data_IF_639588286039
#
_entry.id   IF_639588286039
#
_cell.length_a   1.000
_cell.length_b   1.000
_cell.length_c   1.000
_cell.angle_alpha   90.00
_cell.angle_beta   90.00
_cell.angle_gamma   90.00
#
_symmetry.space_group_name_H-M   'P 1'
#
loop_
_entity.id
_entity.type
_entity.pdbx_description
1 polymer ?
#
# COMPACT_ATOMS: atom_id res chain seq x y z
N UNK A 1 -27.89 2.27 -17.01
CA UNK A 1 -27.10 2.17 -18.76
C UNK A 1 -26.19 0.77 -18.22
N UNK A 2 -26.21 0.35 -20.07
CA UNK A 2 -26.24 -0.91 -20.14
C UNK A 2 -24.11 -0.93 -20.36
N UNK A 3 -23.76 -2.37 -20.33
CA UNK A 3 -22.63 -2.74 -21.19
C UNK A 3 -22.26 -2.54 -22.60
N UNK A 4 -23.30 -2.51 -22.88
CA UNK A 4 -23.54 -2.49 -24.71
C UNK A 4 -23.21 -1.34 -24.88
N UNK A 5 -23.62 -0.06 -24.39
CA UNK A 5 -23.36 1.19 -24.63
C UNK A 5 -21.58 1.61 -24.80
N UNK A 6 -21.14 1.10 -23.78
CA UNK A 6 -19.56 1.18 -23.27
C UNK A 6 -18.97 0.64 -24.08
N UNK A 7 -19.21 -0.86 -24.42
CA UNK A 7 -18.42 -1.73 -25.88
C UNK A 7 -18.91 -1.07 -26.89
N UNK A 8 -20.22 -0.51 -27.70
CA UNK A 8 -20.00 0.30 -28.75
C UNK A 8 -18.97 1.32 -28.82
N UNK A 9 -18.84 2.01 -27.53
CA UNK A 9 -18.15 3.37 -27.33
C UNK A 9 -16.76 3.03 -27.85
N UNK A 10 -16.59 1.67 -27.39
CA UNK A 10 -14.55 1.51 -26.88
C UNK A 10 -14.59 0.82 -28.35
N UNK A 11 -15.45 0.10 -29.54
CA UNK A 11 -15.59 -0.06 -30.66
C UNK A 11 -15.12 1.12 -31.40
N UNK A 12 -15.87 1.84 -31.35
CA UNK A 12 -16.00 3.00 -31.64
C UNK A 12 -14.54 3.95 -31.75
N UNK A 13 -13.62 3.64 -30.53
CA UNK A 13 -12.62 4.03 -29.98
C UNK A 13 -11.21 3.43 -31.05
N UNK A 14 -11.45 2.22 -30.70
CA UNK A 14 -10.64 1.45 -31.14
C UNK A 14 -10.63 1.75 -33.04
N UNK A 15 -11.65 1.87 -33.83
CA UNK A 15 -11.60 2.24 -34.74
C UNK A 15 -10.79 3.51 -35.28
N UNK A 16 -10.83 4.31 -34.46
CA UNK A 16 -10.22 5.55 -34.60
C UNK A 16 -8.81 5.23 -34.44
N UNK A 17 -8.27 4.91 -33.61
CA UNK A 17 -6.82 4.60 -33.56
C UNK A 17 -6.16 3.38 -34.58
N UNK A 18 -7.41 2.51 -34.97
CA UNK A 18 -6.52 2.03 -36.28
C UNK A 18 -6.35 2.90 -37.28
N UNK A 19 -7.18 3.57 -37.73
CA UNK A 19 -7.49 4.59 -38.85
C UNK A 19 -6.31 5.50 -38.72
N UNK A 20 -5.99 6.12 -37.22
CA UNK A 20 -5.32 7.34 -37.16
C UNK A 20 -4.40 7.10 -35.71
N UNK A 21 -3.12 6.39 -35.86
CA UNK A 21 -2.88 5.81 -34.38
C UNK A 21 -1.71 6.60 -33.77
N UNK A 22 -2.78 7.14 -32.58
CA UNK A 22 -2.23 8.24 -31.96
C UNK A 22 -2.72 8.10 -30.48
N UNK A 23 -1.84 8.26 -29.39
CA UNK A 23 -2.14 8.46 -27.66
C UNK A 23 -3.60 9.24 -27.24
N UNK A 24 -5.03 9.07 -28.07
CA UNK A 24 -5.77 10.15 -27.87
C UNK A 24 -6.21 9.95 -26.21
N UNK A 25 -5.85 9.16 -25.73
CA UNK A 25 -6.61 9.42 -23.49
C UNK A 25 -5.67 9.85 -23.12
N UNK A 26 -4.31 10.16 -23.85
CA UNK A 26 -3.10 10.92 -23.46
C UNK A 26 -3.05 12.54 -23.69
N UNK A 27 -4.47 12.61 -24.52
CA UNK A 27 -4.74 14.17 -25.42
C UNK A 27 -3.65 14.06 -26.52
N UNK A 28 -2.98 13.33 -27.26
CA UNK A 28 -2.28 13.71 -28.52
C UNK A 28 -3.06 13.48 -29.50
N UNK A 29 -3.26 13.75 -31.05
CA UNK A 29 -3.80 13.65 -32.02
C UNK A 29 -5.25 14.37 -32.34
N UNK A 30 -6.27 13.92 -33.07
CA UNK A 30 -7.50 14.86 -33.52
C UNK A 30 -8.40 15.31 -31.73
N UNK A 31 -8.76 16.82 -32.04
CA UNK A 31 -9.17 16.78 -30.60
C UNK A 31 -10.77 16.41 -30.59
N UNK A 32 -11.49 16.16 -31.89
CA UNK A 32 -12.44 15.55 -31.28
C UNK A 32 -12.42 13.57 -31.05
N UNK A 33 -11.57 12.99 -31.37
CA UNK A 33 -11.41 11.77 -30.91
C UNK A 33 -10.67 11.63 -29.55
N UNK A 34 -9.99 12.62 -28.80
CA UNK A 34 -9.95 13.06 -27.58
C UNK A 34 -10.75 13.23 -26.79
N UNK A 35 -11.68 14.36 -27.15
CA UNK A 35 -12.85 14.48 -26.78
C UNK A 35 -14.00 13.10 -26.47
N UNK A 36 -14.20 12.41 -27.49
CA UNK A 36 -14.46 10.94 -27.08
C UNK A 36 -14.20 10.42 -25.97
N UNK A 37 -12.88 10.17 -25.99
CA UNK A 37 -11.89 9.51 -24.80
C UNK A 37 -12.03 9.87 -23.94
N UNK A 38 -12.28 11.48 -23.19
CA UNK A 38 -12.51 11.90 -22.04
C UNK A 38 -14.30 11.68 -21.78
N UNK A 39 -15.06 11.36 -22.33
CA UNK A 39 -16.24 11.33 -22.63
C UNK A 39 -16.41 9.46 -22.29
N UNK A 40 -15.32 8.34 -22.62
CA UNK A 40 -15.94 7.16 -22.35
C UNK A 40 -15.23 6.78 -20.82
N UNK A 41 -14.14 7.42 -20.36
CA UNK A 41 -14.09 8.17 -19.30
C UNK A 41 -14.81 8.32 -18.26
N UNK A 42 -15.96 9.58 -18.66
CA UNK A 42 -16.75 9.62 -17.85
C UNK A 42 -17.99 8.51 -17.81
N UNK A 43 -18.21 7.91 -18.95
CA UNK A 43 -19.12 6.85 -18.77
C UNK A 43 -18.81 5.68 -17.65
N UNK A 44 -17.65 5.73 -18.05
CA UNK A 44 -17.00 4.44 -17.27
C UNK A 44 -17.17 4.61 -15.62
N UNK A 45 -16.89 5.86 -14.80
CA UNK A 45 -17.69 5.89 -13.98
C UNK A 45 -18.39 5.55 -13.64
N UNK A 46 -19.67 5.22 -13.98
CA UNK A 46 -20.74 4.72 -13.78
C UNK A 46 -20.75 3.28 -13.65
N UNK A 47 -19.61 2.43 -13.61
CA UNK A 47 -19.35 0.91 -13.36
C UNK A 47 -18.49 0.86 -12.54
N UNK A 48 -18.20 1.91 -11.42
CA UNK A 48 -17.27 2.02 -10.60
C UNK A 48 -18.02 0.77 -9.15
N UNK A 49 -16.68 -0.04 -9.01
CA UNK A 49 -16.88 -1.11 -8.32
C UNK A 49 -16.81 -1.08 -6.63
N UNK A 50 -18.08 -1.03 -6.60
CA UNK A 50 -18.52 -0.49 -4.56
C UNK A 50 -18.08 -1.46 -3.76
N UNK A 51 -17.36 -1.35 -2.82
CA UNK A 51 -17.02 -2.12 -1.62
C UNK A 51 -16.69 -3.42 -2.04
N UNK A 52 -15.70 -3.39 -2.84
CA UNK A 52 -15.21 -4.76 -3.41
C UNK A 52 -14.20 -5.40 -2.63
N UNK A 53 -13.72 -4.85 -1.56
CA UNK A 53 -12.74 -5.23 -0.82
C UNK A 53 -13.59 -5.97 1.04
N UNK A 54 -15.22 -5.78 0.57
CA UNK A 54 -15.54 -6.45 1.61
C UNK A 54 -16.85 -7.03 1.08
N UNK A 55 -16.81 -7.66 -0.31
CA UNK A 55 -17.53 -8.96 -0.89
C UNK A 55 -16.46 -10.00 -1.37
N UNK A 56 -17.16 -11.21 -1.05
CA UNK A 56 -16.08 -12.61 -1.40
C UNK A 56 -15.84 -12.99 -2.78
N UNK A 57 -16.95 -12.37 -3.46
CA UNK A 57 -16.37 -12.61 -4.85
C UNK A 57 -14.42 -11.73 -5.15
N UNK A 58 -14.03 -12.70 -5.87
CA UNK A 58 -13.04 -12.33 -6.12
C UNK A 58 -12.90 -10.96 -7.58
N UNK A 59 -12.21 -10.08 -6.99
CA UNK A 59 -11.94 -9.03 -8.05
C UNK A 59 -12.19 -9.02 -9.97
N UNK A 60 -10.95 -9.92 -10.20
CA UNK A 60 -11.19 -10.07 -11.51
C UNK A 60 -12.91 -10.95 -11.87
N UNK A 61 -13.33 -11.05 -11.55
CA UNK A 61 -14.80 -11.93 -11.68
C UNK A 61 -15.76 -10.56 -11.89
N UNK A 62 -15.23 -9.21 -11.97
CA UNK A 62 -16.19 -8.45 -12.18
C UNK A 62 -15.85 -8.26 -13.69
N UNK A 63 -17.45 -8.12 -14.58
CA UNK A 63 -17.65 -8.31 -15.38
C UNK A 63 -17.00 -6.89 -16.66
N UNK A 64 -16.80 -5.97 -15.47
CA UNK A 64 -16.45 -4.59 -16.48
C UNK A 64 -14.75 -4.44 -16.33
N UNK A 65 -14.12 -5.02 -15.68
CA UNK A 65 -12.78 -5.49 -15.38
C UNK A 65 -12.68 -6.38 -16.97
N UNK A 66 -12.70 -7.15 -17.35
CA UNK A 66 -12.77 -7.98 -18.79
C UNK A 66 -13.23 -7.12 -19.70
N UNK A 67 -14.26 -6.14 -19.39
CA UNK A 67 -14.52 -5.15 -20.79
C UNK A 67 -13.38 -4.57 -21.06
N UNK A 68 -13.13 -3.48 -19.66
CA UNK A 68 -11.67 -2.64 -19.66
C UNK A 68 -11.00 -3.43 -20.34
N UNK A 69 -10.14 -4.29 -19.85
CA UNK A 69 -8.84 -4.85 -20.05
C UNK A 69 -8.88 -5.69 -21.57
N UNK A 70 -9.90 -5.93 -22.06
CA UNK A 70 -10.06 -6.46 -23.95
C UNK A 70 -9.23 -5.41 -24.62
N UNK A 71 -10.49 -4.27 -24.33
CA UNK A 71 -10.51 -2.59 -24.94
C UNK A 71 -9.16 -1.93 -24.65
N UNK A 72 -8.18 -2.34 -23.38
CA UNK A 72 -6.86 -1.69 -23.28
C UNK A 72 -6.07 -2.86 -24.20
N UNK A 73 -6.01 -4.26 -24.11
CA UNK A 73 -5.57 -5.06 -25.22
C UNK A 73 -5.23 -4.41 -26.39
N UNK A 74 -6.10 -3.69 -27.06
CA UNK A 74 -6.34 -3.53 -28.68
C UNK A 74 -5.68 -2.14 -28.86
N UNK A 75 -5.67 -1.37 -27.67
CA UNK A 75 -5.13 -0.24 -27.99
C UNK A 75 -4.02 -0.05 -27.60
N UNK A 76 -3.31 -0.73 -26.79
CA UNK A 76 -1.74 -0.98 -25.64
C UNK A 76 -0.90 -0.77 -26.38
N UNK A 77 -0.30 -1.35 -27.81
CA UNK A 77 0.62 -0.99 -29.10
C UNK A 77 0.82 0.75 -29.04
N UNK A 78 -0.62 1.36 -29.24
CA UNK A 78 -0.21 2.75 -29.47
C UNK A 78 0.05 3.80 -28.14
N UNK A 79 0.28 2.71 -27.20
CA UNK A 79 0.78 4.07 -26.44
C UNK A 79 2.27 3.51 -25.53
N UNK A 80 3.23 3.08 -26.58
CA UNK A 80 4.88 2.68 -26.23
C UNK A 80 5.35 3.64 -25.32
N UNK A 81 5.51 2.86 -24.09
CA UNK A 81 6.25 3.70 -22.86
C UNK A 81 5.13 4.19 -22.09
N UNK A 82 4.06 4.47 -21.96
CA UNK A 82 2.72 4.50 -21.55
C UNK A 82 1.67 3.98 -21.16
N UNK A 83 1.72 2.96 -21.03
CA UNK A 83 0.75 1.38 -20.85
C UNK A 83 0.29 1.52 -19.74
N UNK A 84 1.15 1.27 -18.44
CA UNK A 84 0.60 2.16 -17.36
C UNK A 84 0.01 3.14 -17.53
N UNK A 85 0.54 4.48 -17.64
CA UNK A 85 -0.30 5.55 -17.45
C UNK A 85 -2.46 5.19 -18.30
N UNK A 86 -1.82 4.58 -19.22
CA UNK A 86 -3.54 4.38 -20.03
C UNK A 86 -3.68 3.17 -19.06
N UNK A 87 -3.25 2.23 -18.27
CA UNK A 87 -4.35 1.61 -16.94
C UNK A 87 -4.52 2.33 -16.33
N UNK A 88 -3.94 3.31 -15.31
CA UNK A 88 -4.06 4.15 -14.41
C UNK A 88 -5.21 4.86 -14.94
N UNK A 89 -5.60 5.41 -15.66
CA UNK A 89 -6.64 6.43 -16.35
C UNK A 89 -8.10 5.76 -15.94
N UNK A 90 -8.20 4.41 -16.70
CA UNK A 90 -9.28 3.08 -16.67
C UNK A 90 -9.71 2.86 -15.29
N UNK A 91 -8.66 2.24 -14.88
CA UNK A 91 -8.61 2.00 -13.09
C UNK A 91 -9.40 2.96 -11.79
N UNK A 92 -8.75 4.20 -12.33
CA UNK A 92 -9.53 5.18 -11.39
C UNK A 92 -10.86 5.66 -11.68
N UNK A 93 -11.47 5.01 -13.08
CA UNK A 93 -12.85 5.61 -13.27
C UNK A 93 -13.58 4.14 -12.62
N UNK A 94 -13.15 3.08 -12.13
CA UNK A 94 -13.52 2.41 -11.84
C UNK A 94 -13.58 2.28 -10.15
N UNK A 95 -12.96 2.64 -9.24
CA UNK A 95 -12.84 3.03 -7.95
C UNK A 95 -13.83 3.80 -7.38
N UNK A 96 -14.27 3.28 -6.49
CA UNK A 96 -15.10 4.62 -5.84
C UNK A 96 -15.03 5.41 -5.07
N UNK A 97 -13.84 4.84 -4.63
CA UNK A 97 -12.90 6.47 -4.25
C UNK A 97 -11.55 6.85 -4.01
N UNK A 98 -10.65 7.64 -4.41
CA UNK A 98 -8.95 7.73 -4.83
C UNK A 98 -8.87 7.15 -3.22
N UNK A 99 -7.77 5.76 -4.18
CA UNK A 99 -6.72 4.96 -3.34
C UNK A 99 -5.62 5.95 -2.81
N UNK A 100 -5.51 6.75 -3.17
CA UNK A 100 -4.40 7.70 -2.04
C UNK A 100 -4.63 8.95 -1.92
N UNK A 101 -5.20 9.42 -1.18
CA UNK A 101 -5.69 10.41 -0.23
C UNK A 101 -4.77 11.40 0.63
N UNK A 102 -3.33 10.69 0.74
CA UNK A 102 -2.25 11.29 1.53
C UNK A 102 -1.65 11.43 0.10
N UNK A 103 -1.42 11.48 -0.90
CA UNK A 103 -1.04 12.17 -2.02
C UNK A 103 -0.25 13.33 -1.57
N UNK A 104 0.77 13.99 -2.15
CA UNK A 104 1.64 14.97 -1.99
C UNK A 104 0.99 16.47 -1.67
N UNK A 105 0.09 16.29 -2.76
CA UNK A 105 -0.50 17.77 -3.56
C UNK A 105 -1.85 17.90 -2.75
N UNK A 106 -2.00 16.67 -2.05
CA UNK A 106 -3.24 16.80 -1.19
C UNK A 106 -2.69 17.54 -0.09
N UNK A 107 -1.95 17.08 0.33
CA UNK A 107 -1.44 17.31 2.02
C UNK A 107 -0.86 19.03 1.81
N UNK A 108 -0.12 19.08 0.58
CA UNK A 108 0.57 19.93 0.44
C UNK A 108 -0.72 21.12 0.51
N UNK A 109 -1.67 20.64 0.20
CA UNK A 109 -3.18 21.91 -0.06
C UNK A 109 -3.90 22.24 2.07
N UNK A 110 -3.34 21.36 2.52
CA UNK A 110 -3.96 21.20 3.98
C UNK A 110 -2.85 22.48 4.63
N UNK A 111 -3.08 23.56 4.97
CA UNK A 111 -3.28 24.56 5.72
C UNK A 111 -2.76 24.37 7.45
N UNK A 112 -1.72 23.99 8.31
CA UNK A 112 -2.06 24.06 9.89
C UNK A 112 -1.86 25.61 10.12
N UNK A 113 -0.95 26.21 9.99
CA UNK A 113 -0.70 28.12 10.24
C UNK A 113 -0.18 28.72 9.01
N UNK A 114 -0.43 30.25 9.41
CA UNK A 114 -0.18 31.25 8.55
C UNK A 114 0.95 32.01 9.17
N UNK A 115 2.16 32.57 8.70
CA UNK A 115 2.41 33.91 9.36
C UNK A 115 3.03 34.58 8.16
N UNK A 116 2.73 36.16 8.45
CA UNK A 116 3.52 37.15 7.51
C UNK A 116 5.13 36.98 7.96
N UNK A 117 5.83 37.32 6.68
CA UNK A 117 7.20 37.74 6.79
C UNK A 117 7.66 38.20 6.17
N UNK A 118 8.81 39.06 5.86
CA UNK A 118 9.74 39.76 5.32
C UNK A 118 11.07 38.65 4.50
N UNK A 119 11.37 38.86 3.22
CA UNK A 119 12.62 38.07 2.19
C UNK A 119 13.89 38.59 2.33
N UNK A 120 13.98 40.02 2.68
CA UNK A 120 15.11 40.37 2.73
C UNK A 120 15.11 41.87 3.78
N UNK A 121 16.22 42.38 3.77
CA UNK A 121 16.80 43.04 5.04
C UNK A 121 15.71 43.93 5.35
N UNK A 122 15.87 44.46 6.31
CA UNK A 122 14.71 45.59 6.73
C UNK A 122 14.77 47.20 6.23
N UNK A 123 15.71 47.37 5.51
CA UNK A 123 16.11 48.16 4.83
C UNK A 123 15.61 48.59 3.82
N UNK A 124 14.95 47.54 3.09
CA UNK A 124 13.78 47.50 2.07
C UNK A 124 12.72 47.38 2.34
N UNK A 125 12.32 48.53 1.46
CA UNK A 125 10.43 48.64 1.89
C UNK A 125 9.87 47.54 0.89
N UNK A 126 9.06 46.31 1.46
CA UNK A 126 8.45 45.42 0.91
C UNK A 126 6.99 45.13 1.89
N UNK A 127 6.15 44.96 0.64
CA UNK A 127 4.94 44.07 1.49
C UNK A 127 5.67 42.57 2.26
N UNK A 128 5.07 42.42 3.61
CA UNK A 128 5.02 40.76 3.92
C UNK A 128 4.50 40.36 2.95
N UNK A 129 4.80 39.06 2.73
CA UNK A 129 4.36 38.24 2.43
C UNK A 129 3.75 36.47 3.19
N UNK A 130 2.99 36.01 2.87
CA UNK A 130 2.11 34.84 3.62
C UNK A 130 2.54 33.71 3.70
N UNK A 131 3.92 33.51 4.53
CA UNK A 131 4.33 31.92 4.55
C UNK A 131 3.41 31.11 5.12
N UNK A 132 3.06 29.61 5.40
CA UNK A 132 2.52 28.95 6.13
C UNK A 132 3.13 27.68 6.31
N UNK A 133 2.48 26.81 7.28
CA UNK A 133 3.10 25.44 7.68
C UNK A 133 1.98 24.74 6.58
N UNK A 134 2.31 23.09 5.44
CA UNK A 134 1.53 22.63 4.87
C UNK A 134 1.30 21.15 6.10
N UNK A 135 0.81 20.25 5.06
CA UNK A 135 0.48 19.31 5.25
C UNK A 135 1.60 18.07 5.82
N UNK A 136 2.84 18.29 5.02
CA UNK A 136 4.05 17.56 5.84
C UNK A 136 5.27 18.57 6.32
N UNK A 137 4.29 19.41 7.11
CA UNK A 137 4.76 20.62 7.89
C UNK A 137 5.86 20.66 7.48
N UNK A 138 5.63 21.35 6.20
CA UNK A 138 7.30 22.11 5.79
C UNK A 138 6.55 23.37 5.77
N UNK A 139 7.53 24.69 6.17
CA UNK A 139 7.78 25.53 6.23
C UNK A 139 7.79 26.50 4.27
N UNK A 140 6.61 27.32 4.24
CA UNK A 140 5.97 27.08 2.82
C UNK A 140 6.38 28.60 2.89
N UNK A 141 7.24 29.39 1.84
CA UNK A 141 6.99 30.97 1.58
C UNK A 141 6.84 31.14 0.14
N UNK A 142 5.99 31.87 -0.86
CA UNK A 142 5.92 32.19 -2.27
C UNK A 142 7.02 33.20 -2.53
N UNK A 143 7.85 32.78 -3.42
CA UNK A 143 8.79 33.43 -3.78
C UNK A 143 9.32 33.67 -5.20
N UNK A 144 8.92 35.05 -5.83
CA UNK A 144 8.12 35.41 -7.20
C UNK A 144 7.35 34.28 -7.44
N UNK A 145 7.36 33.64 -8.73
CA UNK A 145 6.53 32.58 -9.66
C UNK A 145 7.01 31.40 -8.73
N UNK A 146 7.88 31.16 -7.89
CA UNK A 146 8.32 30.27 -7.42
C UNK A 146 7.90 29.75 -5.87
N UNK A 147 7.74 28.52 -5.01
CA UNK A 147 8.27 28.48 -3.42
C UNK A 147 9.10 28.20 -3.12
N UNK A 148 9.86 28.24 -1.95
CA UNK A 148 10.41 28.17 -1.05
C UNK A 148 10.12 27.09 -0.06
N UNK A 149 10.15 26.12 -0.43
CA UNK A 149 9.61 24.74 0.89
C UNK A 149 11.23 24.61 1.99
N UNK A 150 10.85 24.23 3.24
CA UNK A 150 11.81 24.37 4.07
C UNK A 150 11.24 23.05 5.28
N UNK A 151 11.69 22.25 5.24
CA UNK A 151 11.35 20.88 5.99
C UNK A 151 11.39 21.66 7.74
N UNK A 152 10.53 21.83 8.44
CA UNK A 152 10.74 21.86 9.76
C UNK A 152 11.71 20.89 10.67
N UNK A 153 11.38 19.38 9.76
CA UNK A 153 11.65 18.22 10.68
C UNK A 153 12.45 17.92 9.63
N UNK A 154 13.83 17.84 10.37
CA UNK A 154 14.47 16.89 9.30
C UNK A 154 14.21 15.50 9.09
N UNK A 155 14.94 14.96 8.06
CA UNK A 155 14.99 12.91 8.44
C UNK A 155 15.55 12.25 9.19
N UNK A 156 16.89 13.41 10.00
CA UNK A 156 17.70 12.65 11.00
C UNK A 156 16.95 13.35 12.11
N UNK A 157 15.97 14.13 12.45
CA UNK A 157 14.66 14.69 13.62
C UNK A 157 15.48 15.82 14.23
N UNK A 158 16.32 16.55 13.36
CA UNK A 158 16.51 17.78 13.57
C UNK A 158 15.72 19.08 12.98
N UNK A 159 16.02 19.80 14.11
CA UNK A 159 15.21 20.98 13.76
C UNK A 159 16.06 21.99 12.62
N UNK A 160 15.30 22.18 11.46
CA UNK A 160 15.80 23.20 10.46
C UNK A 160 15.84 24.68 10.72
N UNK A 161 16.78 25.37 9.76
CA UNK A 161 17.42 26.44 10.29
C UNK A 161 16.46 27.28 8.62
N UNK A 162 15.80 28.55 9.17
CA UNK A 162 14.88 29.20 8.11
C UNK A 162 16.70 30.03 7.77
N UNK A 163 16.67 30.47 6.18
CA UNK A 163 17.70 31.53 5.50
C UNK A 163 17.56 32.98 6.57
N UNK A 164 18.76 33.76 7.20
CA UNK A 164 18.74 34.61 7.92
C UNK A 164 17.96 35.64 7.18
N UNK A 165 17.39 35.22 5.78
CA UNK A 165 16.39 36.77 5.06
C UNK A 165 15.60 36.51 5.62
N UNK A 166 15.33 35.82 5.80
CA UNK A 166 13.62 35.62 6.31
C UNK A 166 13.21 36.33 7.93
N UNK A 167 12.50 36.86 8.37
CA UNK A 167 12.19 37.64 9.38
C UNK A 167 10.80 37.73 9.11
N UNK A 168 10.06 37.47 10.68
CA UNK A 168 8.78 37.44 10.68
C UNK A 168 8.58 38.84 11.03
N UNK A 169 7.11 38.99 10.23
CA UNK A 169 6.60 40.69 10.53
C UNK A 169 5.24 40.63 11.71
N UNK A 170 5.85 41.29 12.79
CA UNK A 170 4.68 41.01 14.10
C UNK A 170 4.06 42.48 14.39
N UNK A 171 3.18 42.45 13.49
CA UNK A 171 1.92 43.59 13.62
C UNK A 171 1.84 44.31 15.46
N UNK A 172 2.22 43.63 16.14
CA UNK A 172 1.67 44.44 17.24
C UNK A 172 2.44 43.50 18.57
N UNK A 173 3.00 43.98 19.72
CA UNK A 173 4.06 43.06 20.61
C UNK A 173 3.59 42.55 21.60
N UNK A 174 2.14 41.83 21.37
CA UNK A 174 1.50 40.91 22.61
C UNK A 174 0.97 39.86 21.97
N UNK A 175 0.80 39.10 20.97
CA UNK A 175 1.14 37.58 20.37
C UNK A 175 2.46 36.90 20.76
N UNK A 176 1.92 35.76 21.00
CA UNK A 176 3.08 34.77 20.74
C UNK A 176 4.17 35.01 19.32
N UNK A 177 5.18 35.00 19.66
CA UNK A 177 5.98 35.27 18.26
C UNK A 177 5.73 33.90 17.36
N UNK A 178 5.22 34.40 15.59
CA UNK A 178 5.18 33.17 14.62
C UNK A 178 6.23 32.57 15.05
N UNK A 179 7.03 33.03 15.09
CA UNK A 179 9.12 32.72 15.03
C UNK A 179 8.81 31.54 16.38
N UNK A 180 8.37 31.72 17.39
CA UNK A 180 8.23 30.88 18.91
C UNK A 180 7.50 29.91 18.64
N UNK A 181 6.31 29.82 17.84
CA UNK A 181 5.62 28.88 17.60
C UNK A 181 6.11 28.10 16.44
N UNK A 182 7.01 28.20 14.85
CA UNK A 182 7.37 28.22 14.02
C UNK A 182 8.78 27.00 14.61
N UNK A 183 9.04 27.60 15.58
CA UNK A 183 11.24 27.12 15.64
C UNK A 183 10.47 26.00 16.89
N UNK A 184 10.07 26.45 18.35
CA UNK A 184 9.85 26.14 19.66
C UNK A 184 9.25 25.23 19.51
N UNK A 185 7.92 25.42 19.08
CA UNK A 185 6.57 24.50 19.62
C UNK A 185 5.70 23.79 18.49
N UNK A 186 6.23 24.05 17.38
CA UNK A 186 5.88 23.57 16.18
C UNK A 186 6.71 21.67 15.67
N UNK A 187 8.19 22.04 15.97
CA UNK A 187 9.02 20.75 15.99
C UNK A 187 8.70 19.69 17.14
N UNK A 188 8.15 20.38 18.34
CA UNK A 188 7.77 19.44 19.28
C UNK A 188 6.81 18.75 19.12
N UNK A 189 5.65 19.41 18.80
CA UNK A 189 4.19 18.73 18.61
C UNK A 189 4.18 17.94 16.99
N UNK A 190 4.86 18.25 16.04
CA UNK A 190 4.87 18.42 14.58
C UNK A 190 3.98 17.07 14.21
N UNK A 191 5.11 16.14 14.89
CA UNK A 191 4.47 14.67 14.21
C UNK A 191 3.24 14.52 14.59
N UNK A 192 2.73 14.64 15.89
CA UNK A 192 1.69 14.33 16.39
C UNK A 192 0.41 15.15 15.75
N UNK A 193 1.35 16.32 15.00
CA UNK A 193 -0.10 16.86 14.01
C UNK A 193 -0.38 16.55 13.18
N UNK A 194 0.76 16.55 12.52
CA UNK A 194 0.72 15.34 11.23
C UNK A 194 0.19 13.64 11.22
N UNK A 195 0.18 13.31 12.27
CA UNK A 195 -0.70 11.85 12.52
C UNK A 195 -1.99 11.99 12.16
N UNK A 196 -2.38 12.87 13.15
CA UNK A 196 -4.13 13.51 13.68
C UNK A 196 -4.31 14.08 12.29
N UNK A 197 -3.83 15.21 11.22
CA UNK A 197 -4.09 15.20 9.52
C UNK A 197 -4.02 14.20 8.74
N UNK A 198 -3.37 13.39 8.83
CA UNK A 198 -3.44 12.01 7.89
C UNK A 198 -4.68 11.39 7.90
N UNK A 199 -4.56 11.16 9.71
CA UNK A 199 -6.31 10.05 10.22
C UNK A 199 -7.46 10.94 9.67
N UNK A 200 -7.66 12.24 9.81
CA UNK A 200 -8.34 13.43 9.19
C UNK A 200 -8.67 13.15 7.85
N UNK A 201 -7.56 13.59 7.15
CA UNK A 201 -7.48 13.09 5.46
C UNK A 201 -8.22 11.78 4.91
N UNK A 202 -7.45 10.99 5.71
CA UNK A 202 -8.01 9.55 5.27
C UNK A 202 -9.46 9.39 5.81
N UNK A 203 -9.79 9.64 6.85
CA UNK A 203 -10.99 9.32 7.37
C UNK A 203 -12.26 9.72 6.38
N UNK A 204 -12.30 11.21 5.78
CA UNK A 204 -12.98 11.72 5.19
C UNK A 204 -14.58 11.84 5.97
N UNK A 205 -14.84 11.53 7.18
CA UNK A 205 -15.74 11.08 7.84
C UNK A 205 -16.48 12.72 8.14
N UNK A 206 -17.96 13.02 7.19
CA UNK A 206 -19.08 13.70 7.49
C UNK A 206 -20.03 13.38 7.87
N UNK A 207 -20.90 13.92 9.49
CA UNK A 207 -20.23 14.08 10.01
C UNK A 207 -18.58 13.76 10.94
N UNK A 208 -18.36 15.03 11.84
CA UNK A 208 -16.81 14.59 12.76
C UNK A 208 -17.60 13.71 13.70
N UNK A 209 -16.70 12.93 13.83
CA UNK A 209 -17.09 11.62 14.98
C UNK A 209 -15.84 11.19 15.88
N UNK A 210 -16.43 10.55 17.09
CA UNK A 210 -15.53 10.67 17.93
C UNK A 210 -13.67 9.89 17.75
N UNK A 211 -12.79 10.21 18.28
CA UNK A 211 -11.54 10.01 18.00
C UNK A 211 -11.15 8.62 17.77
N UNK A 212 -11.81 7.79 18.22
CA UNK A 212 -11.61 6.81 18.32
C UNK A 212 -12.07 6.15 16.50
N UNK A 213 -13.07 6.47 16.37
CA UNK A 213 -13.94 6.42 15.36
C UNK A 213 -12.93 6.54 13.78
N UNK A 214 -12.54 7.69 14.37
CA UNK A 214 -11.82 8.36 13.12
C UNK A 214 -10.54 7.63 12.64
N UNK A 215 -9.65 6.97 13.82
CA UNK A 215 -8.59 5.87 14.18
C UNK A 215 -9.09 4.78 13.46
N UNK A 216 -10.01 4.21 13.94
CA UNK A 216 -10.67 3.02 13.57
C UNK A 216 -10.59 2.91 11.72
N UNK A 217 -11.51 3.92 11.25
CA UNK A 217 -11.08 4.10 9.87
C UNK A 217 -10.01 4.41 8.86
N UNK A 218 -9.38 5.18 10.00
CA UNK A 218 -7.75 5.43 8.93
C UNK A 218 -7.17 3.78 9.07
N UNK A 219 -7.73 3.41 10.32
CA UNK A 219 -6.72 1.81 9.55
C UNK A 219 -7.39 1.21 8.65
N UNK A 220 -9.06 1.10 8.62
CA UNK A 220 -9.55 0.08 8.02
C UNK A 220 -10.24 1.52 6.53
N UNK A 221 -8.65 2.09 6.10
CA UNK A 221 -8.67 2.72 4.74
C UNK A 221 -8.44 1.73 3.64
N UNK A 222 -9.15 2.31 2.27
CA UNK A 222 -8.42 1.51 0.96
C UNK A 222 -6.76 2.08 0.68
N UNK A 223 -6.51 3.13 1.73
CA UNK A 223 -5.02 3.06 1.01
C UNK A 223 -3.82 2.49 1.86
N UNK A 224 -4.51 1.28 2.87
CA UNK A 224 -3.69 0.89 3.87
C UNK A 224 -2.35 1.37 4.67
N UNK A 225 -1.89 2.90 4.36
CA UNK A 225 -0.38 3.16 4.75
C UNK A 225 -0.73 2.84 6.13
N UNK A 226 -1.66 2.99 7.30
CA UNK A 226 -2.22 3.15 8.54
C UNK A 226 -1.62 1.74 9.32
N UNK A 227 -2.87 1.00 8.43
CA UNK A 227 -2.85 -0.56 8.58
C UNK A 227 -1.21 -1.36 8.51
N UNK A 228 -0.24 -0.65 7.42
CA UNK A 228 0.95 -1.32 7.62
C UNK A 228 2.00 -0.11 8.14
N UNK A 229 1.63 0.74 8.24
CA UNK A 229 2.83 1.60 9.30
C UNK A 229 2.90 1.15 11.08
N UNK A 230 1.29 0.96 11.43
CA UNK A 230 0.88 -0.30 12.75
C UNK A 230 1.87 -1.63 12.80
N UNK A 231 2.19 -2.18 11.51
CA UNK A 231 2.57 -3.80 11.33
C UNK A 231 4.11 -3.00 11.85
N UNK A 232 4.77 -2.43 11.41
CA UNK A 232 6.54 -1.75 11.02
C UNK A 232 6.78 -1.01 12.01
N UNK A 233 5.97 0.12 12.64
CA UNK A 233 6.70 1.03 13.77
C UNK A 233 6.94 0.90 14.91
N UNK A 234 7.33 -0.82 15.37
CA UNK A 234 8.27 -0.83 16.72
C UNK A 234 7.97 -2.76 16.15
N UNK A 235 9.68 -2.88 15.35
CA UNK A 235 9.43 -4.39 15.51
C UNK A 235 9.97 -5.16 17.03
N UNK A 236 10.11 -4.45 18.05
CA UNK A 236 10.23 -5.37 19.56
C UNK A 236 9.36 -6.18 20.16
N UNK A 237 9.89 -7.43 20.55
CA UNK A 237 8.55 -8.81 20.48
C UNK A 237 7.37 -8.11 21.92
N UNK A 238 7.79 -7.13 22.44
CA UNK A 238 6.59 -6.54 23.44
C UNK A 238 5.96 -5.85 22.36
N UNK A 239 5.83 -5.16 21.42
CA UNK A 239 5.49 -4.50 21.10
C UNK A 239 4.22 -5.40 19.48
N UNK A 240 4.83 -6.74 19.43
CA UNK A 240 3.87 -7.61 18.41
C UNK A 240 2.72 -7.72 18.29
N UNK A 241 2.49 -8.00 19.90
CA UNK A 241 0.96 -8.18 20.20
C UNK A 241 0.14 -7.15 19.67
N UNK A 242 0.45 -5.94 19.23
CA UNK A 242 -0.46 -4.67 18.77
C UNK A 242 -0.80 -5.29 17.07
N UNK A 243 0.32 -6.16 16.30
CA UNK A 243 -0.29 -6.69 15.34
C UNK A 243 -1.14 -7.43 15.08
N UNK A 244 -1.10 -8.43 16.00
CA UNK A 244 -2.43 -9.33 16.14
C UNK A 244 -3.87 -8.78 16.33
N UNK A 245 -3.82 -7.53 17.62
CA UNK A 245 -5.18 -6.49 17.80
C UNK A 245 -5.68 -6.15 16.20
N UNK A 246 -4.21 -5.41 15.72
CA UNK A 246 -5.03 -4.77 14.27
C UNK A 246 -5.35 -5.79 13.05
N UNK A 247 -4.92 -7.07 13.12
CA UNK A 247 -5.56 -7.90 12.60
C UNK A 247 -6.80 -7.82 13.01
N UNK A 248 -7.11 -8.46 13.90
CA UNK A 248 -8.40 -8.19 14.57
C UNK A 248 -9.89 -7.04 14.37
N UNK A 249 -9.21 -6.02 14.27
CA UNK A 249 -10.00 -4.81 14.09
C UNK A 249 -9.94 -5.26 12.01
N UNK A 250 -9.10 -4.75 11.43
CA UNK A 250 -9.16 -5.51 9.92
C UNK A 250 -10.11 -6.94 9.51
N UNK A 251 -10.45 -7.52 10.09
CA UNK A 251 -11.02 -8.64 10.18
C UNK A 251 -12.35 -8.31 10.48
N UNK A 252 -12.52 -8.14 11.55
CA UNK A 252 -13.89 -7.66 12.25
C UNK A 252 -14.61 -6.28 10.81
N UNK A 253 -14.05 -5.22 10.65
CA UNK A 253 -14.12 -4.48 9.54
C UNK A 253 -14.66 -5.06 7.94
N UNK A 254 -13.93 -6.43 7.51
CA UNK A 254 -14.12 -6.91 6.88
C UNK A 254 -12.73 -6.57 5.79
N UNK A 255 -11.55 -5.67 6.27
CA UNK A 255 -10.62 -5.65 5.22
C UNK A 255 -8.89 -6.15 5.71
N UNK A 256 -9.40 -7.44 6.50
CA UNK A 256 -8.19 -8.01 6.32
C UNK A 256 -7.60 -8.82 5.42
N UNK A 257 -8.61 -9.26 4.17
CA UNK A 257 -8.43 -9.93 2.71
C UNK A 257 -7.90 -8.72 2.55
N UNK A 258 -8.31 -7.67 1.81
CA UNK A 258 -7.64 -6.73 1.27
C UNK A 258 -6.56 -6.22 1.77
N UNK A 259 -6.33 -6.13 2.64
CA UNK A 259 -4.44 -5.75 3.64
C UNK A 259 -3.49 -6.66 3.06
N UNK A 260 -3.91 -8.13 3.16
CA UNK A 260 -3.00 -9.05 3.17
C UNK A 260 -3.34 -9.38 1.56
N UNK A 261 -3.98 -9.03 0.63
CA UNK A 261 -3.78 -9.38 -0.93
C UNK A 261 -2.96 -8.18 -1.24
N UNK A 262 -2.73 -6.65 -1.00
CA UNK A 262 -2.66 -5.87 -1.19
C UNK A 262 -1.23 -6.02 -0.73
N UNK A 263 -0.95 -6.59 0.33
CA UNK A 263 0.92 -6.69 1.18
C UNK A 263 1.62 -7.81 0.12
N UNK A 264 0.47 -8.63 -0.22
CA UNK A 264 1.24 -9.92 -1.14
C UNK A 264 1.03 -9.16 -2.58
N UNK A 265 0.30 -8.25 -3.48
CA UNK A 265 0.61 -8.02 -4.80
C UNK A 265 2.14 -7.24 -4.75
N UNK A 266 2.06 -6.32 -3.74
CA UNK A 266 3.23 -5.38 -3.48
C UNK A 266 4.25 -5.98 -3.61
N UNK A 267 4.50 -7.24 -2.88
CA UNK A 267 5.67 -7.93 -2.53
C UNK A 267 6.05 -9.04 -3.52
N UNK A 268 5.50 -9.56 -4.29
CA UNK A 268 5.55 -10.92 -4.82
C UNK A 268 6.34 -10.74 -6.09
N UNK A 269 6.74 -9.28 -6.37
CA UNK A 269 7.97 -9.18 -7.70
C UNK A 269 9.23 -9.17 -7.10
N UNK A 270 9.31 -8.49 -5.98
CA UNK A 270 10.41 -8.31 -4.64
C UNK A 270 11.06 -9.54 -4.26
N UNK A 271 10.30 -10.83 -4.22
CA UNK A 271 10.78 -11.58 -3.45
C UNK A 271 11.71 -12.60 -4.26
N UNK A 272 11.00 -11.97 -5.81
CA UNK A 272 11.98 -13.07 -6.55
C UNK A 272 13.77 -13.05 -6.66
N UNK A 273 13.81 -11.37 -6.13
CA UNK A 273 14.95 -11.06 -5.99
C UNK A 273 15.22 -11.32 -4.81
N UNK A 274 16.91 -10.61 -4.50
CA UNK A 274 17.48 -10.21 -3.22
C UNK A 274 16.53 -8.77 -2.46
N UNK A 275 15.48 -9.41 -1.68
CA UNK A 275 14.89 -7.96 -1.29
C UNK A 275 15.73 -7.08 -0.99
N UNK A 276 15.34 -5.36 -1.05
CA UNK A 276 16.07 -4.36 -0.79
C UNK A 276 15.83 -4.56 0.58
N UNK A 277 17.18 -3.85 1.39
CA UNK A 277 16.37 -3.98 3.11
C UNK A 277 16.09 -2.57 3.52
N UNK A 278 14.90 -2.98 3.95
CA UNK A 278 13.80 -2.28 4.55
C UNK A 278 12.68 -2.49 3.75
N UNK A 279 12.29 -2.85 2.44
CA UNK A 279 10.91 -3.24 1.95
C UNK A 279 10.01 -2.95 2.82
N UNK A 280 9.39 -1.81 3.30
CA UNK A 280 8.22 -1.62 3.98
C UNK A 280 6.90 -2.49 4.33
N UNK A 281 6.19 -3.45 2.96
CA UNK A 281 5.37 -3.96 2.81
C UNK A 281 5.68 -5.10 3.26
N UNK A 282 6.61 -5.76 2.86
CA UNK A 282 7.34 -7.29 3.06
C UNK A 282 8.16 -7.06 4.65
N UNK A 283 8.34 -5.78 5.15
CA UNK A 283 8.28 -6.45 6.45
C UNK A 283 7.18 -6.55 7.34
N UNK A 284 6.21 -5.49 6.95
CA UNK A 284 4.68 -5.48 7.40
C UNK A 284 4.31 -7.15 7.73
N UNK A 285 4.32 -7.47 5.94
CA UNK A 285 3.82 -9.26 5.98
C UNK A 285 4.74 -10.00 6.40
N UNK A 286 5.91 -10.04 6.92
CA UNK A 286 6.47 -10.44 7.76
C UNK A 286 6.03 -10.40 9.50
N UNK A 287 6.29 -9.64 9.43
CA UNK A 287 5.72 -9.37 10.96
C UNK A 287 4.68 -9.75 10.98
N UNK A 288 3.42 -9.53 10.27
CA UNK A 288 2.49 -10.41 10.57
C UNK A 288 1.97 -11.93 10.37
N UNK A 289 2.88 -12.58 9.68
CA UNK A 289 3.17 -13.84 9.39
C UNK A 289 4.05 -14.49 11.22
N UNK A 290 4.90 -13.77 11.06
CA UNK A 290 5.76 -14.06 12.95
C UNK A 290 4.61 -13.80 13.85
N UNK A 291 4.33 -12.69 13.92
CA UNK A 291 3.43 -12.65 14.90
C UNK A 291 2.13 -13.93 15.08
N UNK A 292 1.45 -14.41 14.09
CA UNK A 292 0.63 -15.66 13.50
C UNK A 292 0.82 -16.94 14.04
N UNK A 293 2.38 -16.72 14.01
CA UNK A 293 3.52 -17.99 14.12
C UNK A 293 4.41 -18.60 15.23
N UNK A 294 3.64 -17.61 16.06
CA UNK A 294 4.51 -17.90 17.56
C UNK A 294 4.45 -18.79 18.29
N UNK A 295 3.37 -19.40 18.38
CA UNK A 295 3.24 -20.88 19.12
C UNK A 295 4.04 -21.59 18.33
N UNK A 296 3.68 -22.32 16.79
CA UNK A 296 4.12 -23.01 16.08
C UNK A 296 5.69 -22.80 15.77
N UNK A 297 6.00 -21.54 15.94
CA UNK A 297 8.18 -21.65 15.60
C UNK A 297 8.26 -22.51 17.26
N UNK A 298 7.81 -22.38 18.12
CA UNK A 298 8.54 -22.86 19.64
C UNK A 298 8.23 -24.18 19.36
N UNK A 299 7.80 -24.96 18.67
CA UNK A 299 7.58 -26.74 18.00
C UNK A 299 8.75 -27.10 17.12
N UNK A 300 9.17 -25.87 16.24
CA UNK A 300 10.15 -26.52 15.19
C UNK A 300 11.53 -26.38 16.04
N UNK A 301 12.25 -27.54 15.65
CA UNK A 301 13.50 -27.91 15.80
C UNK A 301 14.45 -28.79 14.44
N UNK A 302 15.24 -27.50 14.33
CA UNK A 302 16.25 -27.70 12.98
C UNK A 302 17.31 -27.73 12.77
N UNK A 303 18.43 -29.05 12.02
CA UNK A 303 19.59 -29.21 12.33
C UNK A 303 20.09 -28.02 10.93
N UNK A 304 19.62 -27.97 10.16
CA UNK A 304 20.13 -27.10 9.20
C UNK A 304 19.02 -26.62 8.28
N UNK A 305 19.57 -25.43 6.99
CA UNK A 305 18.43 -24.82 6.40
C UNK A 305 17.23 -25.79 6.21
N UNK A 306 18.16 -26.97 5.32
CA UNK A 306 17.01 -27.99 4.28
C UNK A 306 16.13 -28.94 5.58
N UNK A 307 17.01 -28.99 6.53
CA UNK A 307 16.13 -29.65 7.74
C UNK A 307 14.92 -28.71 8.01
N UNK A 308 15.01 -27.52 8.25
CA UNK A 308 14.08 -26.91 8.41
C UNK A 308 13.03 -26.47 7.70
N UNK A 309 13.72 -26.01 6.65
CA UNK A 309 12.34 -26.11 5.23
C UNK A 309 10.88 -27.63 5.35
N UNK A 310 11.88 -28.56 5.50
CA UNK A 310 11.64 -29.85 5.22
C UNK A 310 10.25 -30.14 6.74
N UNK A 311 11.16 -29.48 7.94
CA UNK A 311 9.86 -29.30 9.55
C UNK A 311 8.87 -28.37 9.50
N UNK A 312 9.41 -27.36 8.12
CA UNK A 312 7.66 -26.03 8.13
C UNK A 312 7.10 -26.83 7.29
N UNK A 313 7.43 -27.22 5.71
CA UNK A 313 6.80 -28.27 5.08
C UNK A 313 5.87 -29.48 5.89
N UNK A 314 6.51 -30.21 6.67
CA UNK A 314 5.47 -31.04 7.61
C UNK A 314 4.45 -30.58 8.02
N UNK A 315 4.81 -29.19 8.73
CA UNK A 315 3.91 -28.88 9.82
C UNK A 315 2.59 -28.14 9.20
N UNK A 316 3.13 -27.17 8.38
CA UNK A 316 1.83 -27.38 7.37
C UNK A 316 0.92 -28.20 6.87
N UNK A 317 1.70 -29.28 6.30
CA UNK A 317 0.86 -30.52 5.93
C UNK A 317 0.15 -31.56 6.83
N UNK A 318 0.15 -31.68 8.22
CA UNK A 318 -0.56 -32.02 9.39
C UNK A 318 -1.01 -31.07 10.12
N UNK A 319 -1.23 -29.98 9.70
CA UNK A 319 -1.74 -29.02 10.64
C UNK A 319 -1.73 -28.85 12.28
N UNK A 320 -0.09 -29.77 12.30
CA UNK A 320 0.02 -30.01 13.86
C UNK A 320 0.43 -29.10 14.31
N UNK A 321 0.17 -27.81 15.16
CA UNK A 321 0.46 -26.73 16.16
C UNK A 321 0.11 -25.95 15.35
N UNK A 322 0.27 -25.35 14.12
CA UNK A 322 -0.13 -24.07 13.27
C UNK A 322 -1.46 -23.53 13.68
N UNK A 323 -1.23 -22.33 13.93
CA UNK A 323 -2.27 -21.00 14.41
C UNK A 323 -3.39 -21.47 12.87
N UNK A 324 -4.46 -21.48 12.87
CA UNK A 324 -5.42 -20.51 11.61
C UNK A 324 -4.97 -20.06 10.93
N UNK A 325 -5.50 -18.17 11.50
CA UNK A 325 -4.39 -17.13 11.03
C UNK A 325 -3.00 -17.32 10.40
N UNK A 326 -2.05 -17.90 11.06
CA UNK A 326 -0.90 -18.60 10.01
C UNK A 326 -1.13 -19.10 8.84
N UNK A 327 -2.01 -19.99 9.12
CA UNK A 327 -2.54 -21.05 7.61
C UNK A 327 -3.14 -19.30 6.73
N UNK A 328 -4.11 -19.32 7.13
CA UNK A 328 -4.64 -17.94 6.18
C UNK A 328 -3.95 -16.97 5.86
N UNK A 329 -3.16 -16.33 6.42
CA UNK A 329 -1.99 -15.06 5.75
C UNK A 329 -1.42 -16.32 4.58
N UNK A 330 -0.74 -17.45 5.07
CA UNK A 330 0.02 -18.31 4.19
C UNK A 330 -0.58 -18.80 2.86
N UNK A 331 -1.69 -18.83 3.37
CA UNK A 331 -2.84 -19.31 1.85
C UNK A 331 -3.04 -18.01 0.85
N UNK A 332 -3.37 -16.68 1.71
CA UNK A 332 -3.41 -15.96 1.11
C UNK A 332 -2.56 -15.12 0.40
N UNK A 333 -1.17 -15.10 0.54
CA UNK A 333 -0.15 -14.60 0.29
C UNK A 333 0.17 -15.49 -1.11
N UNK A 334 0.22 -16.88 -0.34
CA UNK A 334 0.53 -17.72 -1.92
C UNK A 334 -0.16 -17.92 -3.01
N UNK A 335 -1.44 -17.60 -2.77
CA UNK A 335 -2.79 -17.87 -3.53
C UNK A 335 -2.52 -16.33 -4.75
N UNK A 336 -1.99 -15.65 -4.54
CA UNK A 336 -1.54 -14.14 -5.29
C UNK A 336 -0.40 -14.60 -5.96
N UNK A 337 0.59 -15.19 -5.50
CA UNK A 337 1.83 -15.34 -5.83
C UNK A 337 1.75 -16.38 -6.69
N UNK A 338 0.68 -17.81 -6.60
CA UNK A 338 0.61 -18.44 -7.73
C UNK A 338 0.17 -18.37 -9.19
N UNK A 339 -1.13 -17.12 -8.63
CA UNK A 339 -1.56 -16.65 -10.02
C UNK A 339 -0.83 -15.56 -10.76
N UNK A 340 0.61 -14.86 -10.59
CA UNK A 340 1.48 -14.07 -10.95
C UNK A 340 2.06 -15.26 -11.92
N UNK A 341 2.84 -15.81 -11.99
CA UNK A 341 3.43 -16.93 -12.96
C UNK A 341 2.53 -18.17 -13.16
N UNK A 342 3.03 -19.30 -14.15
CA UNK A 342 2.45 -20.20 -14.28
C UNK A 342 3.26 -21.43 -13.67
N UNK A 343 4.98 -21.09 -13.68
CA UNK A 343 5.85 -21.59 -13.33
C UNK A 343 6.13 -22.24 -11.78
N UNK A 344 5.52 -21.22 -10.44
CA UNK A 344 5.32 -21.30 -9.76
C UNK A 344 6.37 -20.75 -8.90
N UNK A 345 7.39 -19.98 -9.31
CA UNK A 345 8.60 -18.81 -8.90
C UNK A 345 8.11 -18.02 -8.12
N UNK A 346 7.01 -17.51 -8.45
CA UNK A 346 6.71 -16.43 -6.98
C UNK A 346 6.30 -16.88 -6.44
N UNK A 347 5.93 -17.99 -6.16
CA UNK A 347 5.14 -18.68 -4.95
C UNK A 347 6.06 -19.37 -4.00
N UNK A 348 7.12 -20.04 -4.70
CA UNK A 348 8.57 -20.58 -4.05
C UNK A 348 9.05 -18.95 -2.99
N UNK A 349 9.39 -18.19 -4.19
CA UNK A 349 9.56 -16.99 -3.32
C UNK A 349 9.26 -16.60 -2.68
N UNK A 350 7.67 -16.20 -2.48
CA UNK A 350 7.16 -15.93 -1.41
C UNK A 350 6.72 -16.99 -0.11
N UNK A 351 7.17 -18.37 -0.48
CA UNK A 351 7.38 -18.95 0.47
C UNK A 351 8.79 -19.08 1.45
N UNK A 352 9.66 -18.88 0.58
CA UNK A 352 11.02 -18.66 1.28
C UNK A 352 10.96 -17.63 1.88
N UNK A 353 10.89 -16.36 1.47
CA UNK A 353 10.78 -15.20 2.26
C UNK A 353 10.11 -14.98 3.40
N UNK A 354 8.75 -15.46 3.00
CA UNK A 354 8.00 -15.16 4.00
C UNK A 354 7.54 -15.96 5.17
N UNK A 355 7.31 -17.31 4.84
CA UNK A 355 7.23 -18.14 5.60
C UNK A 355 8.61 -19.21 6.32
N UNK A 356 9.91 -19.07 5.47
CA UNK A 356 11.26 -20.03 6.07
C UNK A 356 12.03 -18.76 6.82
N UNK A 357 12.24 -17.67 5.89
CA UNK A 357 13.80 -16.69 6.58
C UNK A 357 13.19 -16.12 7.94
N UNK A 358 11.92 -16.27 8.41
CA UNK A 358 11.57 -15.77 9.61
C UNK A 358 12.08 -16.74 10.64
N UNK A 359 11.81 -18.19 10.06
CA UNK A 359 12.53 -19.45 11.15
C UNK A 359 13.86 -18.86 10.50
N UNK A 360 14.53 -19.25 9.99
CA UNK A 360 16.10 -19.26 9.48
C UNK A 360 16.52 -18.15 10.29
N UNK A 361 16.17 -16.83 10.34
CA UNK A 361 16.61 -15.75 11.41
C UNK A 361 16.24 -16.39 12.99
N UNK A 362 15.22 -17.10 13.33
CA UNK A 362 15.39 -17.48 14.70
C UNK A 362 16.40 -18.36 15.36
N UNK A 363 16.75 -19.21 13.76
CA UNK A 363 17.62 -20.25 14.19
C UNK A 363 18.93 -19.98 13.77
N UNK A 364 19.30 -18.80 13.57
CA UNK A 364 20.74 -18.21 13.16
C UNK A 364 21.28 -18.75 11.73
N UNK A 365 20.11 -19.21 10.81
CA UNK A 365 20.36 -20.36 9.56
C UNK A 365 20.46 -19.11 8.38
N UNK A 366 20.91 -17.81 8.69
CA UNK A 366 20.49 -16.64 7.22
C UNK A 366 21.98 -16.58 6.96
N UNK A 367 22.65 -17.42 6.99
CA UNK A 367 23.66 -17.70 6.16
C UNK A 367 23.65 -18.52 4.92
N UNK A 368 22.62 -19.35 4.93
CA UNK A 368 22.41 -21.07 4.20
C UNK A 368 21.07 -20.36 3.47
N UNK A 369 20.03 -20.10 4.32
CA UNK A 369 19.04 -19.52 3.63
C UNK A 369 19.27 -18.81 2.05
N UNK A 370 20.19 -17.56 1.91
CA UNK A 370 20.27 -17.32 0.66
C UNK A 370 20.78 -17.94 -0.53
N UNK A 371 22.02 -18.92 -0.32
CA UNK A 371 22.13 -19.82 -1.30
C UNK A 371 21.31 -20.98 -1.59
N UNK A 372 20.50 -21.57 -0.35
CA UNK A 372 19.42 -22.71 -0.35
C UNK A 372 18.36 -21.90 -1.67
N UNK A 373 17.92 -20.54 -1.61
CA UNK A 373 16.81 -19.78 -1.92
C UNK A 373 17.14 -19.96 -3.69
N UNK A 374 18.91 -19.34 -3.85
CA UNK A 374 18.92 -19.28 -4.97
C UNK A 374 19.52 -20.65 -5.69
N UNK A 375 19.42 -21.97 -4.92
CA UNK A 375 19.37 -23.03 -5.79
C UNK A 375 18.27 -23.39 -6.21
N UNK A 376 16.93 -23.42 -5.31
CA UNK A 376 15.45 -23.46 -5.32
C UNK A 376 15.01 -22.44 -6.61
N UNK A 377 15.14 -21.73 -6.53
CA UNK A 377 14.96 -20.86 -7.68
C UNK A 377 15.98 -20.90 -8.77
N UNK A 378 16.73 -21.64 -9.23
CA UNK A 378 17.87 -22.10 -10.42
C UNK A 378 17.00 -23.45 -11.39
N UNK A 379 16.64 -23.08 -12.49
CA UNK A 379 16.14 -23.99 -13.54
C UNK A 379 17.16 -25.22 -13.60
N UNK A 380 18.50 -24.77 -12.99
CA UNK A 380 19.57 -26.06 -12.94
C UNK A 380 19.18 -27.14 -12.07
N UNK A 381 18.01 -27.39 -11.30
CA UNK A 381 17.63 -28.45 -10.30
C UNK A 381 18.25 -29.02 -9.50
N UNK A 382 19.14 -28.58 -8.69
CA UNK A 382 20.04 -29.19 -8.21
C UNK A 382 20.20 -30.04 -6.98
N UNK A 383 18.95 -29.98 -6.35
CA UNK A 383 17.77 -30.39 -4.78
C UNK A 383 16.52 -30.10 -5.53
N UNK A 384 16.19 -31.20 -6.69
CA UNK A 384 14.41 -31.76 -6.86
C UNK A 384 13.45 -32.40 -5.88
N UNK A 385 14.28 -32.72 -5.03
CA UNK A 385 13.26 -33.77 -4.19
C UNK A 385 12.97 -32.08 -2.72
N UNK A 386 13.96 -31.63 -2.60
CA UNK A 386 13.74 -30.36 -1.81
C UNK A 386 12.33 -29.59 -2.71
N UNK A 387 12.23 -28.64 -3.59
CA UNK A 387 11.44 -27.98 -4.42
C UNK A 387 9.95 -28.84 -4.75
N UNK A 388 10.12 -30.36 -4.82
CA UNK A 388 9.23 -30.97 -4.63
C UNK A 388 8.40 -30.86 -3.57
N UNK A 389 8.88 -31.22 -2.44
CA UNK A 389 8.00 -30.93 -1.12
C UNK A 389 7.48 -29.28 -0.92
N UNK A 390 8.61 -28.51 -1.16
CA UNK A 390 7.95 -26.83 -1.24
C UNK A 390 6.34 -26.69 -2.17
N UNK A 391 6.85 -26.94 -3.51
CA UNK A 391 5.28 -27.36 -4.37
C UNK A 391 4.52 -27.64 -3.57
N UNK A 392 4.61 -29.33 -3.26
CA UNK A 392 3.28 -29.89 -2.82
C UNK A 392 3.00 -29.57 -1.83
N UNK A 393 3.58 -28.98 -0.74
CA UNK A 393 2.93 -27.99 0.26
C UNK A 393 2.50 -26.94 -0.14
N UNK A 394 2.69 -26.08 -0.83
CA UNK A 394 1.40 -25.16 -1.77
C UNK A 394 0.56 -25.62 -1.99
N UNK A 395 0.60 -26.24 -2.90
CA UNK A 395 -0.48 -26.68 -3.54
C UNK A 395 -1.49 -27.07 -2.31
N UNK A 396 -1.21 -27.96 -1.36
CA UNK A 396 -1.87 -28.83 -0.66
C UNK A 396 -2.35 -27.28 0.63
N UNK A 397 -1.57 -26.23 0.76
CA UNK A 397 -2.16 -24.90 1.18
C UNK A 397 -3.08 -24.53 0.40
N UNK A 398 -2.87 -24.48 -0.76
CA UNK A 398 -4.29 -24.03 -1.46
C UNK A 398 -5.59 -24.32 -1.39
N UNK A 399 -5.03 -25.82 -1.93
CA UNK A 399 -6.16 -26.45 -1.67
C UNK A 399 -7.18 -26.73 -0.30
N UNK A 400 -6.92 -26.28 0.68
CA UNK A 400 -7.30 -26.14 2.04
C UNK A 400 -8.22 -25.52 2.29
N UNK A 401 -9.63 -25.57 2.66
CA UNK A 401 -10.28 -24.70 3.44
C UNK A 401 -9.87 -24.01 4.68
N UNK A 402 -9.70 -23.32 5.29
CA UNK A 402 -9.59 -22.00 6.46
C UNK A 402 -10.06 -21.01 7.04
N UNK A 403 -10.64 -21.47 8.47
CA UNK A 403 -11.72 -20.38 9.09
C UNK A 403 -10.70 -19.81 10.15
N UNK A 404 -10.49 -18.38 9.56
CA UNK A 404 -9.50 -17.76 10.57
C UNK A 404 -10.76 -16.77 11.64
N UNK A 405 -10.46 -17.49 13.05
CA UNK A 405 -11.83 -16.53 13.81
C UNK A 405 -11.19 -15.43 13.91
N UNK A 406 -12.58 -14.10 14.40
CA UNK A 406 -12.02 -13.07 14.69
C UNK A 406 -13.22 -12.89 15.69
N UNK A 407 -13.03 -11.66 16.87
CA UNK A 407 -13.12 -11.17 18.60
C UNK A 407 -14.05 -9.94 18.11
N UNK A 408 -15.20 -9.88 17.49
CA UNK A 408 -15.89 -8.52 17.52
C UNK A 408 -15.63 -7.73 18.89
N UNK A 409 -16.12 -8.04 19.86
CA UNK A 409 -16.05 -7.69 21.32
C UNK A 409 -14.71 -7.11 21.99
N UNK A 410 -13.90 -7.30 21.46
CA UNK A 410 -12.25 -7.14 21.65
C UNK A 410 -12.13 -5.84 21.09
N UNK A 411 -13.00 -5.61 19.85
CA UNK A 411 -12.38 -3.94 19.29
C UNK A 411 -12.11 -2.92 19.81
N UNK A 412 -13.44 -2.14 20.46
CA UNK A 412 -13.57 -1.42 21.66
C UNK A 412 -12.40 -0.94 22.23
N UNK A 413 -11.80 -2.35 22.56
CA UNK A 413 -11.13 -2.14 23.65
C UNK A 413 -9.96 -1.85 23.21
N UNK A 414 -8.96 -2.71 21.78
CA UNK A 414 -8.18 -2.65 21.39
C UNK A 414 -7.69 -1.38 20.92
N UNK A 415 -8.56 -0.57 20.17
CA UNK A 415 -8.42 0.37 19.20
C UNK A 415 -7.93 1.63 20.15
N UNK A 416 -8.07 1.48 21.74
CA UNK A 416 -7.34 2.90 22.40
C UNK A 416 -5.72 2.21 22.96
N UNK A 417 -5.49 1.12 22.48
CA UNK A 417 -4.12 0.36 22.72
C UNK A 417 -3.48 0.63 21.44
N UNK A 418 -3.98 0.65 20.77
CA UNK A 418 -3.12 0.48 19.06
C UNK A 418 -2.98 2.09 19.18
N UNK A 419 -4.03 3.20 18.95
CA UNK A 419 -4.13 4.81 19.02
C UNK A 419 -2.71 5.24 20.09
N UNK A 420 -2.59 4.67 21.56
CA UNK A 420 -1.53 4.79 21.90
C UNK A 420 -0.08 3.95 21.91
N UNK A 421 -0.07 3.25 21.13
CA UNK A 421 0.94 2.67 20.54
C UNK A 421 1.58 3.65 19.72
N UNK A 422 0.71 3.93 18.29
CA UNK A 422 1.06 4.79 17.15
C UNK A 422 1.69 6.03 18.09
N UNK A 423 0.97 7.09 18.93
CA UNK A 423 1.46 8.10 19.55
C UNK A 423 2.67 8.00 20.16
N UNK A 424 2.79 6.61 20.65
CA UNK A 424 4.50 6.57 21.39
C UNK A 424 5.17 6.45 20.95
N UNK A 425 5.25 6.00 19.20
CA UNK A 425 5.99 6.07 17.99
C UNK A 425 6.18 6.93 16.67
N UNK A 426 5.24 7.87 17.25
CA UNK A 426 4.74 8.95 16.60
C UNK A 426 5.13 9.58 14.94
N UNK A 427 7.01 9.77 15.75
CA UNK A 427 7.60 10.28 14.98
C UNK A 427 8.13 8.79 13.64
N UNK A 428 8.62 8.29 13.92
CA UNK A 428 8.70 6.98 13.11
C UNK A 428 7.54 6.63 12.43
N UNK A 429 6.35 6.70 12.90
CA UNK A 429 5.39 6.04 12.04
C UNK A 429 4.58 7.57 11.31
N UNK A 430 4.73 8.66 11.72
CA UNK A 430 4.86 9.57 10.44
C UNK A 430 6.03 9.43 9.24
N UNK A 431 7.12 8.96 9.44
CA UNK A 431 8.34 8.79 9.00
C UNK A 431 7.83 7.83 7.39
N UNK A 432 7.62 6.81 8.17
CA UNK A 432 6.55 5.50 7.83
C UNK A 432 5.51 6.00 6.68
N UNK A 433 4.53 6.23 7.13
CA UNK A 433 3.83 7.16 6.38
C UNK A 433 4.22 7.74 5.13
N UNK A 434 5.14 8.90 5.70
CA UNK A 434 5.66 9.47 4.17
C UNK A 434 6.46 8.74 3.55
N UNK A 435 7.47 7.59 3.71
CA UNK A 435 7.31 7.22 2.68
C UNK A 435 7.05 5.89 1.78
N UNK A 436 5.79 5.77 2.60
CA UNK A 436 4.95 4.68 1.74
C UNK A 436 4.03 5.85 0.65
N UNK A 437 4.02 6.71 1.12
CA UNK A 437 2.76 7.70 0.42
C UNK A 437 3.51 8.86 -0.92
N UNK A 438 5.27 8.75 -0.73
CA UNK A 438 5.92 9.22 -1.73
C UNK A 438 6.25 8.92 -3.01
N UNK A 439 5.43 7.22 -2.51
CA UNK A 439 5.79 6.28 -4.12
C UNK A 439 5.04 6.95 -5.12
N UNK A 440 5.49 6.69 -6.57
CA UNK A 440 4.72 7.07 -7.59
C UNK A 440 3.34 5.79 -7.52
N UNK A 441 2.44 6.20 -8.46
CA UNK A 441 1.00 5.90 -8.23
C UNK A 441 0.67 4.92 -8.08
N UNK A 442 1.59 3.77 -9.05
CA UNK A 442 1.43 2.73 -9.96
C UNK A 442 2.39 1.56 -8.78
N UNK A 443 2.95 2.20 -8.17
CA UNK A 443 3.66 1.85 -7.13
C UNK A 443 3.05 1.15 -5.94
N UNK A 444 1.71 2.03 -5.30
CA UNK A 444 1.25 1.84 -4.00
C UNK A 444 0.35 0.39 -4.14
N UNK A 445 0.39 -0.21 -3.08
CA UNK A 445 0.08 -1.57 -2.93
C UNK A 445 -1.60 -1.50 -3.22
N UNK A 446 -2.28 -1.03 -2.89
CA UNK A 446 -3.96 -0.83 -3.41
C UNK A 446 -4.49 -0.64 -4.89
N UNK A 447 -3.62 -0.08 -5.68
CA UNK A 447 -3.32 0.55 -6.95
C UNK A 447 -3.17 -0.87 -7.35
N UNK A 448 -1.72 -2.02 -7.15
CA UNK A 448 -0.95 -2.98 -7.71
C UNK A 448 -2.05 -4.11 -7.88
N UNK A 449 -2.71 -4.03 -6.47
CA UNK A 449 -4.05 -5.12 -6.56
C UNK A 449 -4.96 -5.00 -7.82
N UNK A 450 -5.48 -3.78 -7.95
CA UNK A 450 -6.06 -3.27 -9.01
C UNK A 450 -5.69 -3.91 -9.99
N UNK A 451 -4.48 -3.25 -10.57
CA UNK A 451 -3.83 -4.11 -11.71
C UNK A 451 -3.46 -5.07 -12.10
N UNK A 452 -3.12 -5.93 -10.61
CA UNK A 452 -3.40 -7.17 -11.63
C UNK A 452 -4.69 -8.20 -11.27
N UNK A 453 -5.40 -7.44 -10.89
CA UNK A 453 -6.83 -7.86 -10.88
C UNK A 453 -7.28 -7.63 -12.40
N UNK A 454 -7.39 -7.00 -12.78
CA UNK A 454 -6.93 -6.16 -14.08
C UNK A 454 -6.73 -6.94 -15.21
N UNK A 455 -5.41 -7.51 -14.78
CA UNK A 455 -4.61 -8.32 -16.06
C UNK A 455 -5.24 -9.33 -15.79
N UNK A 456 -5.55 -10.27 -14.92
CA UNK A 456 -5.71 -11.58 -14.77
C UNK A 456 -7.78 -11.86 -15.21
N UNK A 457 -8.20 -10.69 -15.03
CA UNK A 457 -9.62 -10.97 -15.48
C UNK A 457 -10.02 -11.46 -16.88
N UNK A 458 -9.04 -11.44 -17.72
CA UNK A 458 -9.23 -12.61 -18.93
C UNK A 458 -9.03 -13.99 -18.77
N UNK A 459 -7.43 -14.26 -18.00
CA UNK A 459 -7.58 -15.39 -17.38
C UNK A 459 -8.35 -16.17 -16.73
N UNK A 460 -8.64 -15.56 -15.61
CA UNK A 460 -9.44 -16.59 -15.00
C UNK A 460 -11.04 -16.97 -15.66
N UNK A 461 -11.81 -15.82 -16.61
CA UNK A 461 -12.84 -16.23 -17.43
C UNK A 461 -12.67 -17.53 -18.14
N UNK A 462 -11.70 -17.37 -18.61
CA UNK A 462 -11.30 -18.88 -19.72
C UNK A 462 -10.86 -20.03 -18.74
N UNK A 463 -10.73 -19.89 -17.82
CA UNK A 463 -10.90 -21.13 -17.11
C UNK A 463 -12.39 -21.69 -16.53
N UNK A 464 -13.65 -21.00 -16.39
CA UNK A 464 -14.84 -20.65 -16.30
C UNK A 464 -15.80 -21.76 -16.95
N UNK A 465 -15.09 -20.75 -18.66
CA UNK A 465 -15.92 -21.08 -19.65
C UNK A 465 -15.36 -22.81 -20.25
N UNK A 466 -14.62 -22.78 -19.57
CA UNK A 466 -13.81 -24.27 -19.85
C UNK A 466 -13.80 -25.59 -18.66
N UNK A 467 -14.54 -25.15 -17.63
CA UNK A 467 -14.70 -25.71 -16.34
C UNK A 467 -16.24 -26.64 -16.56
N UNK A 468 -15.57 -28.12 -16.93
CA UNK A 468 -16.86 -29.06 -17.09
C UNK A 468 -18.69 -28.87 -16.12
#
# INVERSE_FOLDING_TARGET
MSTLELQQTFDALFQNHLDHPSMYFLGEGDSGVCALCKKSLKLLKQFQIKDFYKQTTALPYYPILRIVQNFIIQIEQYYHEHETELILLFLFQLLPSNPLPLRQDVLKSLEFCSAMICLYNDKLQQRPITAHIDGYYDFVAPIAENEMRIHLITPDGKQAALPPSITFFVEDKKNISPQEFIFHDAPQIGSSTQFHAFMATIAQTNPLNDLMYMFEHAICSDDLSFATALCVVDPRPESLPNISKLLNVLTVNGYLDHFLRSLACSVRKVVIGQPPPNHIELTALINIFVVSSLEWSNNVLPSDIKGLIRTICRGLEKNKFVPQLCLYIAKTMLTIAAYEDPCGDAAIAMFMEIIVFPFAKKFSLENEFLPTKTELMSKTHNDPELRDIIEDTIIHILGREIAAPYFPSAVKRVLPVLYKFALKNVDLFVQILLVLNARPVFEHPPVQTMIFSLMKANEIYAYEANSP
#
